data_IF_299646289243
#
_entry.id   IF_299646289243
#
_cell.length_a   1.000
_cell.length_b   1.000
_cell.length_c   1.000
_cell.angle_alpha   90.00
_cell.angle_beta   90.00
_cell.angle_gamma   90.00
#
_symmetry.space_group_name_H-M   'P 1'
#
loop_
_entity.id
_entity.type
_entity.pdbx_description
1 polymer ?
#
# COMPACT_ATOMS: atom_id res chain seq x y z
N UNK A 1 51.88 -66.10 22.46
CA UNK A 1 50.64 -64.47 22.81
C UNK A 1 50.70 -64.24 21.57
N UNK A 2 49.64 -63.92 20.75
CA UNK A 2 47.75 -64.31 21.26
C UNK A 2 47.61 -64.37 19.82
N UNK A 3 46.72 -65.96 19.78
CA UNK A 3 45.59 -65.96 18.64
C UNK A 3 44.57 -64.60 17.82
N UNK A 4 44.44 -64.62 16.72
CA UNK A 4 43.47 -63.47 16.62
C UNK A 4 41.98 -63.60 17.01
N UNK A 5 41.51 -62.57 16.48
CA UNK A 5 40.34 -62.52 16.16
C UNK A 5 39.42 -60.62 15.30
N UNK A 6 38.77 -60.73 14.85
CA UNK A 6 37.98 -59.80 13.93
C UNK A 6 37.15 -59.41 14.71
N UNK A 7 37.09 -57.83 14.15
CA UNK A 7 35.93 -56.91 14.85
C UNK A 7 35.54 -55.77 13.62
N UNK A 8 34.57 -55.97 13.12
CA UNK A 8 34.18 -54.98 12.15
C UNK A 8 33.29 -54.08 13.17
N UNK A 9 33.95 -52.49 12.95
CA UNK A 9 32.85 -51.61 13.30
C UNK A 9 32.55 -50.81 12.12
N UNK A 10 31.47 -51.25 12.08
CA UNK A 10 29.86 -50.42 11.37
C UNK A 10 29.84 -49.07 12.32
N UNK A 11 30.31 -47.65 11.89
CA UNK A 11 29.57 -46.72 12.44
C UNK A 11 28.63 -45.81 11.53
N UNK A 12 27.44 -46.36 11.99
CA UNK A 12 26.36 -45.51 11.32
C UNK A 12 26.40 -44.19 11.50
N UNK A 13 26.86 -43.37 10.76
CA UNK A 13 26.50 -41.70 10.35
C UNK A 13 24.79 -41.49 10.57
N UNK A 14 24.34 -41.09 11.56
CA UNK A 14 23.47 -40.56 11.47
C UNK A 14 23.34 -39.30 11.35
N UNK A 15 22.65 -38.93 9.58
CA UNK A 15 22.26 -37.66 8.83
C UNK A 15 21.28 -37.34 9.27
N UNK A 16 21.76 -36.38 10.47
CA UNK A 16 20.50 -35.68 11.15
C UNK A 16 20.24 -34.35 10.45
N UNK A 17 19.15 -34.67 9.32
CA UNK A 17 18.49 -33.89 7.96
C UNK A 17 18.58 -32.45 8.62
N UNK A 18 18.96 -31.31 8.91
CA UNK A 18 18.55 -29.59 9.25
C UNK A 18 17.09 -29.23 8.21
N UNK A 19 16.55 -29.68 8.70
CA UNK A 19 15.06 -29.07 8.32
C UNK A 19 15.65 -27.57 7.81
N UNK A 20 15.46 -27.63 6.33
CA UNK A 20 15.79 -26.26 6.19
C UNK A 20 14.73 -24.99 6.28
N UNK A 21 14.66 -24.32 7.73
CA UNK A 21 13.53 -23.42 8.00
C UNK A 21 14.13 -22.24 6.67
N UNK A 22 12.90 -22.32 5.52
CA UNK A 22 13.08 -21.48 4.56
C UNK A 22 12.85 -19.79 4.87
N UNK A 23 13.92 -19.44 5.59
CA UNK A 23 14.14 -18.00 5.84
C UNK A 23 13.55 -16.98 4.82
N UNK A 24 12.04 -17.00 5.18
CA UNK A 24 11.43 -15.36 4.45
C UNK A 24 11.87 -14.14 4.86
N UNK A 25 12.26 -14.22 5.90
CA UNK A 25 13.23 -13.23 6.40
C UNK A 25 14.90 -12.64 5.64
N UNK A 26 14.77 -11.56 6.15
CA UNK A 26 16.43 -11.16 5.48
C UNK A 26 17.67 -12.20 6.31
N UNK A 27 18.68 -12.13 4.97
CA UNK A 27 19.74 -12.77 5.23
C UNK A 27 20.75 -12.21 6.73
N UNK A 28 21.50 -12.88 7.71
CA UNK A 28 22.25 -12.28 8.43
C UNK A 28 23.35 -11.08 8.00
N UNK A 29 23.67 -11.38 6.45
CA UNK A 29 24.49 -10.45 5.63
C UNK A 29 23.67 -9.42 5.71
N UNK A 30 22.38 -9.43 4.94
CA UNK A 30 21.51 -8.24 4.85
C UNK A 30 21.20 -7.27 6.11
N UNK A 31 20.83 -7.99 7.04
CA UNK A 31 20.31 -7.29 8.35
C UNK A 31 22.44 -6.27 9.20
N UNK A 32 23.19 -6.65 8.55
CA UNK A 32 24.20 -6.24 8.76
C UNK A 32 24.51 -5.46 8.17
N UNK A 33 24.30 -5.16 6.59
CA UNK A 33 24.14 -4.09 5.79
C UNK A 33 23.41 -2.98 6.29
N UNK A 34 21.81 -3.41 6.09
CA UNK A 34 21.08 -2.59 6.85
C UNK A 34 21.26 -1.69 8.05
N UNK A 35 22.19 -2.37 8.95
CA UNK A 35 22.72 -1.83 10.18
C UNK A 35 23.73 -1.02 9.87
N UNK A 36 24.82 -1.22 9.17
CA UNK A 36 25.87 -0.18 9.06
C UNK A 36 25.26 0.77 8.34
N UNK A 37 24.58 0.99 7.22
CA UNK A 37 24.21 2.25 6.65
C UNK A 37 23.00 3.22 7.87
N UNK A 38 22.34 2.38 8.62
CA UNK A 38 21.45 2.88 9.46
C UNK A 38 22.54 3.75 10.31
N UNK A 39 23.22 2.89 10.49
CA UNK A 39 24.70 3.67 11.53
C UNK A 39 25.45 5.22 11.12
N UNK A 40 25.69 4.61 9.50
CA UNK A 40 26.65 5.44 8.37
C UNK A 40 25.27 6.87 8.33
N UNK A 41 24.05 6.72 8.06
CA UNK A 41 23.20 8.04 7.57
C UNK A 41 22.44 8.40 9.22
N UNK A 42 23.08 8.14 10.26
CA UNK A 42 22.69 8.50 11.58
C UNK A 42 20.91 8.19 11.65
N UNK A 43 19.84 7.36 10.74
CA UNK A 43 18.34 6.64 11.23
C UNK A 43 18.79 5.51 12.27
N UNK A 44 19.33 5.96 13.37
CA UNK A 44 19.32 5.36 14.29
C UNK A 44 18.51 6.19 15.61
N UNK A 45 16.87 5.23 16.15
CA UNK A 45 17.08 5.67 17.13
C UNK A 45 17.62 6.46 18.42
N UNK A 46 17.35 7.38 18.98
CA UNK A 46 17.72 8.04 20.55
C UNK A 46 17.93 7.52 21.66
N UNK A 47 17.74 7.80 22.60
CA UNK A 47 17.22 7.50 24.15
C UNK A 47 16.22 8.70 23.90
N UNK A 48 16.48 9.76 23.84
CA UNK A 48 15.23 11.14 23.26
C UNK A 48 14.08 10.92 22.78
N UNK A 49 13.91 10.10 21.45
CA UNK A 49 12.57 10.19 20.39
C UNK A 49 13.19 10.20 19.00
N UNK A 50 13.68 11.45 18.61
CA UNK A 50 14.27 11.83 17.41
C UNK A 50 15.31 11.25 17.12
N UNK A 51 15.75 10.72 15.78
CA UNK A 51 16.78 10.08 15.27
C UNK A 51 18.06 10.60 15.03
N UNK A 52 19.45 10.17 15.74
CA UNK A 52 20.55 10.51 15.75
C UNK A 52 21.01 11.93 14.84
N UNK A 53 20.51 11.76 13.43
CA UNK A 53 20.55 12.34 12.43
C UNK A 53 19.69 14.01 12.38
N UNK A 54 18.91 13.64 13.24
CA UNK A 54 17.69 14.89 13.48
C UNK A 54 18.45 15.64 14.54
N UNK A 55 18.82 14.93 15.96
CA UNK A 55 19.87 15.71 16.76
C UNK A 55 21.06 16.01 16.55
N UNK A 56 21.86 15.87 15.76
CA UNK A 56 23.06 15.57 15.51
C UNK A 56 23.30 16.01 13.63
N UNK A 57 22.58 16.82 12.99
CA UNK A 57 22.61 16.50 11.95
C UNK A 57 23.96 17.13 10.97
N UNK A 58 24.70 17.70 11.72
CA UNK A 58 26.00 18.30 11.14
C UNK A 58 27.36 17.01 11.12
N UNK A 59 26.99 15.89 11.74
CA UNK A 59 27.45 14.69 12.06
C UNK A 59 27.46 13.61 10.82
N UNK A 60 26.21 13.81 10.33
CA UNK A 60 25.58 12.37 9.50
C UNK A 60 25.64 13.34 7.70
N UNK A 61 25.40 12.29 6.91
CA UNK A 61 25.74 12.97 5.58
C UNK A 61 24.03 13.38 5.14
N UNK A 62 23.57 14.98 4.83
CA UNK A 62 22.54 15.34 4.05
C UNK A 62 21.69 13.94 3.80
N UNK A 63 20.37 13.63 4.63
CA UNK A 63 19.72 13.09 3.81
C UNK A 63 19.17 13.58 2.52
N UNK A 64 19.20 12.43 1.23
CA UNK A 64 18.63 13.22 -0.06
C UNK A 64 17.09 13.00 0.51
N UNK A 65 16.20 13.85 1.03
CA UNK A 65 14.73 14.06 0.97
C UNK A 65 14.12 14.02 -0.01
N UNK A 66 13.61 12.76 -0.47
CA UNK A 66 12.40 12.71 -1.72
C UNK A 66 12.48 14.14 -2.32
N UNK A 67 12.71 14.38 -3.08
CA UNK A 67 12.20 15.88 -3.64
C UNK A 67 10.87 15.71 -4.10
N UNK A 68 9.73 16.70 -3.24
CA UNK A 68 8.59 16.53 -3.61
C UNK A 68 8.66 17.14 -4.69
N UNK A 69 7.57 17.66 -5.32
CA UNK A 69 6.89 18.05 -6.61
C UNK A 69 7.86 19.60 -7.03
N UNK A 70 8.77 18.96 -8.10
CA UNK A 70 9.61 20.55 -8.31
C UNK A 70 8.80 22.02 -8.92
N UNK A 71 9.28 23.05 -8.39
CA UNK A 71 8.67 23.94 -8.68
C UNK A 71 8.50 24.12 -9.99
N UNK A 72 8.95 23.72 -10.92
CA UNK A 72 8.27 23.68 -12.44
C UNK A 72 6.96 22.91 -12.91
N UNK A 73 7.14 21.62 -11.87
CA UNK A 73 6.21 20.49 -11.66
C UNK A 73 4.32 21.46 -11.14
N UNK A 74 4.90 22.29 -10.21
CA UNK A 74 3.94 22.74 -9.14
C UNK A 74 3.34 23.95 -10.18
N UNK A 75 3.92 24.89 -10.86
CA UNK A 75 3.20 25.87 -11.89
C UNK A 75 2.78 24.89 -12.60
N UNK A 76 3.36 24.08 -13.49
CA UNK A 76 2.75 23.43 -14.82
C UNK A 76 0.96 22.78 -14.11
N UNK A 77 1.24 22.21 -12.84
CA UNK A 77 -0.47 21.77 -12.44
C UNK A 77 -1.31 23.24 -11.81
N UNK A 78 -0.25 24.42 -11.58
CA UNK A 78 -1.39 25.07 -11.00
C UNK A 78 -1.63 26.32 -12.38
N UNK A 79 -1.07 26.10 -13.48
CA UNK A 79 -1.74 26.55 -14.63
C UNK A 79 -2.76 25.74 -15.37
N UNK A 80 -2.47 24.83 -15.35
CA UNK A 80 -3.82 23.79 -15.66
C UNK A 80 -4.93 23.58 -14.80
N UNK A 81 -4.79 23.45 -13.62
CA UNK A 81 -5.87 24.00 -12.31
C UNK A 81 -6.70 25.36 -13.09
N UNK A 82 -5.87 26.59 -13.20
CA UNK A 82 -6.69 27.98 -13.41
C UNK A 82 -7.11 27.49 -15.10
N UNK A 83 -6.43 26.81 -15.84
CA UNK A 83 -7.38 26.84 -17.15
C UNK A 83 -8.40 25.37 -17.36
N UNK A 84 -8.61 24.80 -16.59
CA UNK A 84 -9.80 24.07 -16.16
C UNK A 84 -11.24 24.08 -15.39
N UNK A 85 -10.52 25.55 -14.63
CA UNK A 85 -11.64 25.79 -13.29
C UNK A 85 -11.46 24.94 -12.40
N UNK A 86 -10.73 24.37 -11.84
CA UNK A 86 -10.41 23.29 -10.90
C UNK A 86 -9.69 23.62 -9.75
N UNK A 87 -10.38 25.35 -9.36
CA UNK A 87 -9.67 26.18 -8.41
C UNK A 87 -10.96 25.97 -7.31
N UNK A 88 -10.87 25.78 -6.01
CA UNK A 88 -11.79 26.11 -5.03
C UNK A 88 -12.37 28.17 -5.40
N UNK A 89 -13.51 28.39 -4.99
CA UNK A 89 -13.75 29.60 -4.74
C UNK A 89 -14.07 30.04 -3.57
N UNK A 90 -13.80 31.06 -3.25
CA UNK A 90 -13.99 31.71 -1.74
C UNK A 90 -15.43 31.07 -1.05
N UNK A 91 -16.36 30.28 -1.88
CA UNK A 91 -17.62 30.09 -1.16
C UNK A 91 -17.95 28.27 -1.59
N UNK A 92 -16.69 27.74 -1.79
CA UNK A 92 -16.34 26.19 -1.69
C UNK A 92 -16.58 25.35 -3.13
N UNK A 93 -17.64 26.37 -3.82
CA UNK A 93 -17.24 25.05 -5.43
C UNK A 93 -16.31 25.58 -5.79
N UNK A 94 -15.82 24.72 -7.59
CA UNK A 94 -15.29 24.96 -7.80
C UNK A 94 -15.50 25.83 -9.13
N UNK A 95 -14.53 26.79 -9.61
CA UNK A 95 -14.73 27.76 -10.53
C UNK A 95 -15.26 27.10 -12.04
N UNK A 96 -15.01 26.28 -11.97
CA UNK A 96 -16.00 25.72 -13.35
C UNK A 96 -17.32 25.11 -13.03
N UNK A 97 -17.72 24.93 -11.68
CA UNK A 97 -19.23 24.55 -11.43
C UNK A 97 -19.92 25.88 -11.20
N UNK A 98 -19.30 27.05 -10.42
CA UNK A 98 -20.10 28.59 -10.97
C UNK A 98 -20.03 28.89 -12.14
N UNK A 99 -19.04 28.57 -13.15
CA UNK A 99 -19.47 29.53 -14.53
C UNK A 99 -18.78 28.58 -15.59
N UNK A 100 -19.33 27.59 -15.70
CA UNK A 100 -19.11 26.57 -16.77
C UNK A 100 -19.13 26.71 -18.24
N UNK A 101 -19.63 28.07 -18.59
CA UNK A 101 -19.41 28.69 -20.18
C UNK A 101 -17.99 29.10 -19.94
N UNK A 102 -17.06 29.94 -18.93
CA UNK A 102 -15.99 29.91 -18.91
C UNK A 102 -14.55 28.87 -19.25
N UNK A 103 -15.24 27.64 -18.79
CA UNK A 103 -14.39 26.60 -18.55
C UNK A 103 -14.38 25.92 -19.49
N UNK A 104 -13.12 25.13 -20.16
CA UNK A 104 -13.15 23.90 -21.25
C UNK A 104 -14.51 22.85 -20.41
N UNK A 105 -15.32 21.98 -21.21
CA UNK A 105 -16.04 20.90 -21.09
C UNK A 105 -15.20 20.17 -20.75
N UNK A 106 -15.31 19.22 -19.55
CA UNK A 106 -14.32 18.15 -19.30
C UNK A 106 -14.54 17.08 -19.95
N UNK A 107 -14.10 16.25 -20.39
CA UNK A 107 -14.39 14.91 -21.08
C UNK A 107 -14.77 13.94 -20.19
N UNK A 108 -16.23 13.69 -19.91
CA UNK A 108 -16.88 12.60 -19.66
C UNK A 108 -15.64 11.34 -19.17
N UNK A 109 -15.52 11.31 -18.00
CA UNK A 109 -14.98 9.98 -17.77
C UNK A 109 -15.54 8.91 -17.88
N UNK A 110 -14.98 8.08 -19.01
CA UNK A 110 -16.11 6.63 -19.62
C UNK A 110 -17.66 6.87 -18.23
N UNK A 111 -18.33 7.31 -18.59
CA UNK A 111 -19.76 6.82 -17.97
C UNK A 111 -19.90 5.63 -18.38
N UNK A 112 -20.25 4.88 -17.23
CA UNK A 112 -20.80 3.45 -17.08
C UNK A 112 -22.23 4.17 -18.01
N UNK A 113 -22.34 2.49 -19.27
CA UNK A 113 -23.44 3.01 -20.24
C UNK A 113 -25.07 2.40 -19.43
N UNK A 114 -26.24 3.05 -20.22
CA UNK A 114 -27.25 2.49 -19.64
C UNK A 114 -27.43 1.19 -19.90
N UNK A 115 -26.90 0.21 -20.26
CA UNK A 115 -27.01 -1.21 -20.00
C UNK A 115 -26.01 -1.77 -18.69
N UNK A 116 -24.96 -1.11 -18.80
CA UNK A 116 -24.10 -1.63 -17.71
C UNK A 116 -24.97 -0.58 -16.16
N UNK A 117 -25.39 0.07 -16.18
CA UNK A 117 -26.37 0.40 -14.67
C UNK A 117 -27.50 -0.46 -14.78
N UNK A 118 -27.99 -0.68 -15.77
CA UNK A 118 -29.19 -1.67 -15.73
C UNK A 118 -28.77 -3.08 -14.92
N UNK A 119 -27.28 -3.39 -15.36
CA UNK A 119 -26.75 -4.61 -14.99
C UNK A 119 -26.63 -4.90 -13.57
N UNK A 120 -25.87 -3.80 -13.51
CA UNK A 120 -25.79 -3.63 -12.11
C UNK A 120 -26.58 -3.24 -10.69
N UNK A 121 -27.89 -2.40 -11.21
CA UNK A 121 -28.53 -2.63 -10.72
C UNK A 121 -29.91 -3.65 -10.73
N UNK A 122 -29.86 -4.21 -11.64
CA UNK A 122 -30.59 -6.05 -11.15
C UNK A 122 -29.89 -6.75 -10.35
N UNK A 123 -28.60 -6.57 -10.58
CA UNK A 123 -27.55 -7.31 -9.75
C UNK A 123 -27.65 -7.20 -8.37
N UNK A 124 -27.48 -5.59 -8.03
CA UNK A 124 -28.02 -5.30 -6.54
C UNK A 124 -29.35 -5.63 -6.02
N UNK A 125 -30.14 -5.17 -6.42
CA UNK A 125 -32.00 -5.95 -6.62
C UNK A 125 -31.86 -7.48 -6.39
N UNK A 126 -31.30 -8.73 -7.30
CA UNK A 126 -31.05 -9.80 -6.71
C UNK A 126 -30.11 -10.15 -5.58
N UNK A 127 -29.29 -9.65 -5.16
CA UNK A 127 -28.02 -9.85 -4.11
C UNK A 127 -28.66 -9.25 -2.95
N UNK A 128 -29.79 -8.15 -3.11
CA UNK A 128 -30.03 -6.86 -1.53
C UNK A 128 -28.91 -6.40 -1.27
N UNK A 129 -27.83 -5.88 -2.43
CA UNK A 129 -27.44 -5.37 -2.13
C UNK A 129 -27.13 -3.63 -2.27
N UNK A 130 -28.48 -3.56 -2.02
CA UNK A 130 -29.56 -1.94 -2.19
C UNK A 130 -29.76 -1.56 -0.41
N UNK A 131 -29.28 -0.05 -0.36
CA UNK A 131 -29.12 0.72 0.79
C UNK A 131 -30.37 0.81 1.43
N UNK A 132 -30.99 0.13 2.52
CA UNK A 132 -32.40 0.63 3.01
C UNK A 132 -32.19 2.01 3.83
N UNK A 133 -33.36 2.89 4.53
CA UNK A 133 -33.62 3.92 4.84
C UNK A 133 -33.47 4.06 5.98
N UNK A 134 -33.21 3.13 6.78
CA UNK A 134 -32.77 2.84 8.39
C UNK A 134 -30.76 2.86 7.95
N UNK A 135 -30.22 2.39 7.21
CA UNK A 135 -28.58 2.15 7.37
C UNK A 135 -28.15 1.06 6.34
N UNK A 136 -28.50 -0.52 7.04
CA UNK A 136 -28.18 -1.65 6.79
C UNK A 136 -28.76 -2.02 5.13
N UNK A 137 -28.01 -3.14 4.66
CA UNK A 137 -28.78 -3.37 3.58
C UNK A 137 -29.68 -4.20 3.15
N UNK A 138 -30.60 -4.39 2.24
CA UNK A 138 -31.67 -5.47 2.58
C UNK A 138 -31.26 -6.65 2.59
N UNK A 139 -30.19 -7.17 2.39
CA UNK A 139 -29.31 -8.20 2.32
C UNK A 139 -28.74 -8.39 4.08
N UNK A 140 -28.63 -7.88 4.66
CA UNK A 140 -28.42 -7.66 6.31
C UNK A 140 -29.89 -8.09 6.88
N UNK A 141 -30.75 -6.98 6.62
CA UNK A 141 -32.07 -7.00 7.35
C UNK A 141 -32.84 -8.22 6.64
N UNK A 142 -32.85 -8.50 5.75
CA UNK A 142 -33.96 -9.71 5.53
C UNK A 142 -33.07 -10.93 4.62
N UNK A 143 -32.00 -10.93 5.11
CA UNK A 143 -30.79 -12.60 4.59
C UNK A 143 -32.03 -13.93 4.30
N UNK A 144 -33.36 -14.27 4.64
CA UNK A 144 -33.88 -15.05 4.07
C UNK A 144 -34.52 -14.57 2.64
N UNK A 145 -34.44 -13.16 2.49
CA UNK A 145 -35.21 -12.54 0.74
C UNK A 145 -33.95 -12.84 -0.03
N UNK A 146 -32.66 -12.60 0.07
CA UNK A 146 -31.59 -12.62 -0.32
C UNK A 146 -31.09 -13.66 -0.21
N UNK A 147 -31.00 -14.88 -1.31
CA UNK A 147 -29.94 -16.11 -0.69
C UNK A 147 -28.45 -15.88 -1.07
N UNK A 148 -27.89 -15.53 -0.26
CA UNK A 148 -26.39 -15.47 -0.32
C UNK A 148 -25.75 -16.72 -1.83
N UNK A 149 -25.98 -15.70 -2.33
CA UNK A 149 -25.16 -16.36 -3.25
C UNK A 149 -23.65 -16.53 -3.01
N UNK A 150 -22.99 -17.28 -2.52
CA UNK A 150 -21.60 -17.83 -1.91
C UNK A 150 -21.15 -18.56 -3.09
N UNK A 151 -20.19 -17.80 -3.64
CA UNK A 151 -19.46 -17.95 -5.28
C UNK A 151 -19.87 -17.54 -6.59
#
# INVERSE_FOLDING_TARGET
MKFARNTTLVLIAATLGTAAFASTGPTREQVRAEAAEAVRTGNVASDLGPQLNELYPNRYPSQVINTGKTRAQVQAELAEAIRTGNIASDIGPLLRELNPERYPSQAATSAKTREQVRAEAAEAIRTGDIASDIGPKLNELYPQRYKQVRG
#
